data_IF_293776276221
#
_entry.id   IF_293776276221
#
_cell.length_a   1.000
_cell.length_b   1.000
_cell.length_c   1.000
_cell.angle_alpha   90.00
_cell.angle_beta   90.00
_cell.angle_gamma   90.00
#
_symmetry.space_group_name_H-M   'P 1'
#
loop_
_entity.id
_entity.type
_entity.pdbx_description
1 polymer ?
#
# COMPACT_ATOMS: atom_id res chain seq x y z
N UNK A 1 3.06 -17.95 20.47
CA UNK A 1 2.62 -16.67 19.73
C UNK A 1 2.65 -17.16 18.27
N UNK A 2 1.41 -16.86 18.04
CA UNK A 2 0.97 -17.19 16.44
C UNK A 2 1.02 -16.47 15.54
N UNK A 3 1.97 -15.63 14.89
CA UNK A 3 2.02 -14.64 13.92
C UNK A 3 1.08 -15.40 12.59
N UNK A 4 0.37 -14.58 12.10
CA UNK A 4 -0.70 -14.83 11.26
C UNK A 4 0.06 -15.03 10.19
N UNK A 5 -0.04 -16.47 9.44
CA UNK A 5 0.91 -17.10 8.39
C UNK A 5 -0.67 -16.31 7.55
N UNK A 6 0.62 -15.77 6.06
CA UNK A 6 0.07 -15.39 5.28
C UNK A 6 1.07 -15.06 3.81
N UNK A 7 0.29 -15.82 2.59
CA UNK A 7 1.26 -16.05 1.18
C UNK A 7 1.03 -15.08 0.37
N UNK A 8 1.99 -14.80 -0.12
CA UNK A 8 1.03 -13.99 -1.57
C UNK A 8 1.50 -14.82 -2.54
N UNK A 9 0.30 -15.33 -3.20
CA UNK A 9 0.14 -16.30 -4.42
C UNK A 9 0.56 -15.29 -5.75
N UNK A 10 1.29 -15.94 -6.74
CA UNK A 10 0.90 -15.35 -8.29
C UNK A 10 0.56 -16.02 -9.41
N UNK A 11 -0.65 -15.50 -9.95
CA UNK A 11 -1.11 -16.37 -11.70
C UNK A 11 -0.49 -15.58 -12.43
N UNK A 12 0.01 -16.12 -12.95
CA UNK A 12 0.11 -15.60 -14.58
C UNK A 12 -0.90 -15.66 -15.58
N UNK A 13 -1.11 -14.69 -16.36
CA UNK A 13 -2.17 -14.65 -17.12
C UNK A 13 -1.81 -13.34 -18.01
N UNK A 14 -0.83 -14.59 -19.28
CA UNK A 14 -0.52 -13.88 -20.36
C UNK A 14 0.96 -12.67 -20.27
N UNK A 15 0.25 -11.36 -20.37
CA UNK A 15 1.66 -10.67 -19.84
C UNK A 15 1.97 -9.90 -18.53
N UNK A 16 0.31 -10.51 -17.67
CA UNK A 16 0.25 -9.98 -16.57
C UNK A 16 -0.37 -11.19 -15.29
N UNK A 17 0.53 -10.43 -14.70
CA UNK A 17 0.85 -11.39 -13.36
C UNK A 17 -0.41 -11.17 -11.64
N UNK A 18 -1.43 -11.81 -11.86
CA UNK A 18 -2.17 -11.56 -10.64
C UNK A 18 -1.59 -11.66 -9.04
N UNK A 19 -1.94 -10.91 -8.20
CA UNK A 19 -1.42 -10.99 -7.07
C UNK A 19 -2.75 -11.12 -6.15
N UNK A 20 -2.60 -11.99 -5.50
CA UNK A 20 -3.54 -13.19 -4.55
C UNK A 20 -2.53 -12.54 -2.62
N UNK A 21 -3.47 -12.18 -1.51
CA UNK A 21 -2.59 -12.54 -0.56
C UNK A 21 -4.03 -13.47 0.30
N UNK A 22 -3.05 -14.60 0.48
CA UNK A 22 -3.88 -15.84 1.09
C UNK A 22 -3.22 -15.88 2.64
N UNK A 23 -4.59 -15.39 3.84
CA UNK A 23 -4.03 -15.37 4.73
C UNK A 23 -4.67 -17.14 5.63
N UNK A 24 -4.33 -17.66 6.84
CA UNK A 24 -4.52 -19.05 6.90
C UNK A 24 -5.42 -19.08 7.93
N UNK A 25 -6.70 -18.75 7.41
CA UNK A 25 -8.20 -18.53 8.34
C UNK A 25 -9.01 -17.52 7.53
N UNK A 26 -8.82 -16.75 6.95
CA UNK A 26 -9.64 -16.19 5.87
C UNK A 26 -10.06 -16.40 4.23
N UNK A 27 -10.92 -15.65 3.64
CA UNK A 27 -10.71 -15.36 2.17
C UNK A 27 -9.02 -15.09 2.02
N UNK A 28 -9.05 -15.84 0.38
CA UNK A 28 -8.13 -14.59 -0.55
C UNK A 28 -8.35 -13.42 -0.73
N UNK A 29 -7.96 -12.84 -0.80
CA UNK A 29 -7.86 -10.92 -1.36
C UNK A 29 -7.04 -11.10 -2.34
N UNK A 30 -7.57 -10.53 -3.36
CA UNK A 30 -7.19 -9.77 -4.76
C UNK A 30 -6.10 -8.64 -3.94
N UNK A 31 -4.69 -8.29 -4.55
CA UNK A 31 -4.54 -7.16 -3.77
C UNK A 31 -4.17 -6.21 -5.17
N UNK A 32 -4.05 -6.87 -6.44
CA UNK A 32 -3.71 -6.21 -7.32
C UNK A 32 -3.01 -7.26 -8.57
N UNK A 33 -2.24 -6.43 -9.35
CA UNK A 33 -1.85 -6.93 -10.75
C UNK A 33 -0.69 -6.21 -11.00
N UNK A 34 0.29 -7.40 -11.60
CA UNK A 34 1.72 -6.75 -11.70
C UNK A 34 1.77 -6.87 -13.60
N UNK A 35 2.03 -5.73 -14.23
CA UNK A 35 2.19 -5.74 -15.45
C UNK A 35 3.24 -4.62 -15.60
N UNK A 36 3.98 -4.98 -17.03
CA UNK A 36 5.44 -4.05 -17.04
C UNK A 36 6.19 -3.60 -16.41
N UNK A 37 6.95 -4.23 -15.05
CA UNK A 37 7.19 -4.14 -13.74
C UNK A 37 6.75 -3.05 -13.03
N UNK A 38 5.14 -2.82 -12.75
CA UNK A 38 4.58 -2.01 -12.34
C UNK A 38 3.58 -2.98 -11.26
N UNK A 39 3.53 -2.84 -10.00
CA UNK A 39 2.03 -3.35 -9.76
C UNK A 39 1.07 -2.23 -9.29
N UNK A 40 -0.09 -2.76 -9.69
CA UNK A 40 -1.08 -1.68 -9.85
C UNK A 40 -2.11 -2.33 -8.66
N UNK A 41 -2.50 -1.33 -7.89
CA UNK A 41 -3.59 -1.72 -6.75
C UNK A 41 -4.87 -0.52 -6.45
N UNK A 42 -5.48 -1.14 -5.77
CA UNK A 42 -6.53 -0.44 -5.72
C UNK A 42 -7.24 0.24 -4.22
N UNK A 43 -6.93 1.32 -3.94
CA UNK A 43 -7.10 1.88 -2.50
C UNK A 43 -8.14 2.72 -2.63
N UNK A 44 -8.77 2.42 -1.64
CA UNK A 44 -9.80 3.93 -1.00
C UNK A 44 -9.43 4.40 0.33
N UNK A 45 -9.45 5.52 0.57
CA UNK A 45 -8.75 6.78 1.62
C UNK A 45 -9.77 6.37 2.25
N UNK A 46 -11.06 6.40 2.79
CA UNK A 46 -11.49 6.06 3.64
C UNK A 46 -11.79 4.76 4.41
N UNK A 47 -10.87 3.89 3.44
CA UNK A 47 -10.52 2.48 4.37
C UNK A 47 -8.90 2.29 4.57
N UNK A 48 -7.98 2.81 4.00
CA UNK A 48 -6.58 2.35 3.90
C UNK A 48 -5.99 3.69 4.22
N UNK A 49 -6.50 4.92 4.23
CA UNK A 49 -5.48 6.13 5.03
C UNK A 49 -5.51 6.01 6.76
N UNK A 50 -4.36 6.16 7.14
CA UNK A 50 -4.14 5.79 8.07
C UNK A 50 -4.18 8.17 8.71
N UNK A 51 -5.11 8.07 9.22
CA UNK A 51 -5.74 9.63 9.23
C UNK A 51 -4.68 9.96 10.15
N UNK A 52 -4.38 9.76 11.37
CA UNK A 52 -3.38 10.18 12.29
C UNK A 52 -1.94 10.36 11.61
N UNK A 53 -1.74 9.85 10.65
CA UNK A 53 0.01 9.69 10.23
C UNK A 53 -0.20 10.23 8.89
N UNK A 54 -1.28 10.14 8.27
CA UNK A 54 -1.73 10.54 6.75
C UNK A 54 -0.81 9.74 6.13
N UNK A 55 -0.88 8.70 6.39
CA UNK A 55 -0.05 7.54 5.35
C UNK A 55 -0.81 6.19 5.19
N UNK A 56 -0.36 5.34 3.70
CA UNK A 56 -0.98 4.42 3.24
C UNK A 56 0.07 3.07 3.59
N UNK A 57 -0.42 1.93 3.92
CA UNK A 57 0.25 0.69 4.26
C UNK A 57 -0.03 -0.29 3.03
N UNK A 58 1.56 -0.84 2.79
CA UNK A 58 1.51 -1.68 1.90
C UNK A 58 2.11 -3.23 2.26
N UNK A 59 1.90 -3.91 1.50
CA UNK A 59 2.70 -5.41 2.34
C UNK A 59 4.06 -5.55 2.26
N UNK A 60 4.40 -5.86 3.62
CA UNK A 60 5.99 -6.38 3.42
C UNK A 60 6.21 -6.86 2.20
N UNK A 61 6.04 -8.22 2.22
CA UNK A 61 6.26 -9.53 1.57
C UNK A 61 6.24 -9.10 0.17
N UNK A 62 5.04 -8.69 -0.73
CA UNK A 62 5.23 -7.81 -1.70
C UNK A 62 6.14 -7.05 -1.77
N UNK A 63 6.35 -6.04 -1.51
CA UNK A 63 7.19 -5.07 -1.65
C UNK A 63 8.70 -5.77 -1.95
N UNK A 64 8.77 -6.71 -0.94
CA UNK A 64 10.50 -7.27 -1.16
C UNK A 64 10.53 -8.65 -1.69
N UNK A 65 9.03 -9.00 -2.39
CA UNK A 65 9.33 -9.96 -3.59
C UNK A 65 10.62 -9.63 -4.86
N UNK A 66 10.97 -8.52 -4.83
CA UNK A 66 11.80 -8.02 -6.49
C UNK A 66 10.89 -8.46 -7.41
N UNK A 67 9.17 -8.46 -7.69
CA UNK A 67 8.77 -8.28 -8.85
C UNK A 67 7.95 -7.34 -9.52
N UNK A 68 8.52 -6.32 -9.17
CA UNK A 68 8.42 -5.06 -9.73
C UNK A 68 9.04 -4.13 -9.18
N UNK A 69 8.78 -2.68 -9.84
CA UNK A 69 9.99 -1.75 -9.36
C UNK A 69 8.99 -0.23 -9.03
N UNK A 70 8.04 -0.09 -9.41
CA UNK A 70 7.03 0.76 -9.04
C UNK A 70 5.71 0.10 -8.30
N UNK A 71 4.89 0.51 -7.64
CA UNK A 71 4.04 0.41 -7.04
C UNK A 71 3.07 1.69 -7.67
N UNK A 72 1.85 1.67 -8.13
CA UNK A 72 0.84 2.30 -8.74
C UNK A 72 -0.86 2.38 -8.52
N UNK A 73 -0.95 3.16 -7.55
CA UNK A 73 -2.51 3.26 -6.29
C UNK A 73 -3.32 3.74 -7.22
N UNK A 74 -4.06 3.41 -7.25
CA UNK A 74 -5.32 3.62 -8.50
C UNK A 74 -6.70 4.06 -6.93
N UNK A 75 -6.64 5.37 -5.89
CA UNK A 75 -7.62 5.70 -5.27
C UNK A 75 -8.64 6.00 -5.75
N UNK A 76 -9.82 5.87 -4.88
CA UNK A 76 -10.97 6.17 -5.05
C UNK A 76 -11.57 6.44 -6.28
N UNK A 77 -11.06 5.52 -7.02
CA UNK A 77 -11.26 5.22 -8.38
C UNK A 77 -10.97 6.42 -9.74
N UNK A 78 -10.91 7.45 -9.21
CA UNK A 78 -9.90 8.87 -9.61
C UNK A 78 -8.55 9.25 -9.98
N UNK A 79 -7.96 9.17 -8.84
CA UNK A 79 -6.70 9.73 -8.75
C UNK A 79 -5.38 8.25 -8.71
N UNK A 80 -4.56 8.79 -9.48
CA UNK A 80 -3.42 7.72 -9.63
C UNK A 80 -2.14 8.54 -9.07
N UNK A 81 -2.08 7.80 -7.85
CA UNK A 81 -0.61 7.88 -7.74
C UNK A 81 0.58 6.62 -7.68
N UNK A 82 1.51 7.13 -7.70
CA UNK A 82 2.45 5.99 -7.60
C UNK A 82 3.71 6.46 -6.40
N UNK A 83 4.54 5.11 -6.50
CA UNK A 83 5.90 5.29 -5.54
C UNK A 83 6.99 3.86 -5.74
N UNK A 84 7.82 4.28 -6.31
CA UNK A 84 9.49 3.36 -6.58
C UNK A 84 9.20 2.40 -4.92
N UNK A 85 9.63 1.12 -5.30
CA UNK A 85 9.81 0.26 -4.36
C UNK A 85 10.82 0.79 -3.21
N UNK A 86 12.22 0.94 -4.07
CA UNK A 86 13.07 1.79 -3.54
C UNK A 86 12.90 2.35 -1.99
N UNK A 87 11.68 3.35 -3.04
CA UNK A 87 11.68 4.99 -2.00
C UNK A 87 10.89 4.34 -0.40
N UNK A 88 9.68 3.14 -0.95
CA UNK A 88 9.04 2.48 0.27
C UNK A 88 10.51 1.73 0.74
N UNK A 89 10.96 0.95 0.74
CA UNK A 89 12.05 0.48 1.47
C UNK A 89 12.73 1.53 2.45
N UNK A 90 13.78 2.62 1.72
CA UNK A 90 14.39 3.65 2.07
C UNK A 90 13.48 4.61 3.29
N UNK A 91 12.10 4.67 2.98
CA UNK A 91 11.58 6.00 3.80
C UNK A 91 10.38 5.25 4.45
N UNK A 92 9.70 3.93 4.16
CA UNK A 92 8.83 3.39 4.79
C UNK A 92 9.48 3.20 6.32
N UNK A 93 7.98 3.00 7.13
CA UNK A 93 8.48 2.83 8.39
C UNK A 93 7.66 1.39 8.61
N UNK A 94 8.53 0.14 8.68
CA UNK A 94 7.83 -0.93 8.97
C UNK A 94 6.98 -0.81 10.11
N UNK A 95 5.75 -2.07 9.73
CA UNK A 95 4.54 -1.78 11.18
C UNK A 95 4.28 -3.74 11.43
N UNK A 96 4.98 -3.63 11.98
CA UNK A 96 4.54 -5.26 12.84
C UNK A 96 3.16 -5.33 13.89
N UNK A 97 2.15 -5.92 13.38
CA UNK A 97 1.08 -5.90 14.05
C UNK A 97 1.07 -7.27 14.97
N UNK A 98 1.68 -6.47 16.17
CA UNK A 98 1.57 -8.38 17.52
C UNK A 98 0.78 -8.97 17.44
N UNK A 99 -0.37 -8.80 17.31
CA UNK A 99 -2.04 -9.37 17.65
C UNK A 99 -2.94 -9.43 17.12
N UNK A 100 -3.00 -8.51 15.64
CA UNK A 100 -4.22 -8.43 15.08
C UNK A 100 -4.34 -9.06 13.41
N UNK A 101 -3.62 -10.09 13.45
CA UNK A 101 -4.14 -10.91 11.95
C UNK A 101 -3.54 -10.78 10.45
N UNK A 102 -2.90 -9.02 10.49
CA UNK A 102 -2.23 -8.31 9.79
C UNK A 102 -1.25 -9.08 9.44
N UNK A 103 -0.35 -9.33 8.56
CA UNK A 103 0.96 -9.39 8.01
C UNK A 103 1.58 -8.23 8.30
N UNK A 104 3.30 -8.00 8.35
CA UNK A 104 4.17 -6.76 8.28
C UNK A 104 3.40 -5.73 7.13
N UNK A 105 3.72 -4.74 7.43
CA UNK A 105 3.47 -3.22 6.08
C UNK A 105 4.03 -2.63 6.58
N UNK A 106 4.47 -1.53 5.15
CA UNK A 106 5.34 -0.59 5.21
C UNK A 106 4.45 0.20 5.54
N UNK A 107 4.03 1.19 6.00
CA UNK A 107 3.88 2.50 6.48
C UNK A 107 4.54 3.41 5.60
N UNK A 108 3.70 4.54 4.38
CA UNK A 108 4.31 5.23 3.76
C UNK A 108 3.47 6.45 4.01
N UNK A 109 4.11 7.80 4.19
CA UNK A 109 3.23 9.07 4.17
C UNK A 109 3.24 9.45 2.95
N UNK A 110 1.88 9.80 3.24
CA UNK A 110 1.07 10.14 1.79
C UNK A 110 1.45 10.95 0.51
N UNK A 111 2.65 12.06 1.02
CA UNK A 111 3.44 13.04 0.43
C UNK A 111 4.67 12.62 -0.27
N UNK A 112 5.26 11.25 -0.03
CA UNK A 112 6.11 10.21 -0.56
C UNK A 112 5.23 9.71 -2.21
N UNK A 113 4.33 10.08 -2.58
CA UNK A 113 3.57 9.88 -3.46
C UNK A 113 3.57 10.17 -4.68
N UNK A 114 4.10 10.07 -5.42
CA UNK A 114 4.03 11.00 -6.69
C UNK A 114 2.66 11.23 -7.27
N UNK A 115 1.79 12.52 -7.56
CA UNK A 115 0.77 12.36 -7.73
C UNK A 115 -0.25 13.07 -6.70
N UNK A 116 0.22 12.88 -5.62
CA UNK A 116 -0.46 12.80 -4.52
C UNK A 116 -1.05 14.58 -4.31
N UNK A 117 -0.52 15.08 -4.73
CA UNK A 117 -0.93 16.97 -5.14
C UNK A 117 -2.20 17.13 -5.90
N UNK A 118 -2.78 16.25 -6.59
CA UNK A 118 -4.10 15.93 -7.31
C UNK A 118 -5.23 15.86 -6.99
N UNK A 119 -4.77 15.10 -5.51
CA UNK A 119 -5.98 14.61 -4.49
C UNK A 119 -6.76 15.60 -3.58
N UNK A 120 -7.76 16.34 -4.29
CA UNK A 120 -8.43 17.48 -3.17
C UNK A 120 -8.66 16.61 -1.94
N UNK A 121 -8.20 18.47 -0.99
CA UNK A 121 -7.71 17.78 0.49
C UNK A 121 -9.41 18.11 1.14
N UNK A 122 -10.17 17.64 1.71
CA UNK A 122 -11.08 17.46 2.82
C UNK A 122 -10.30 17.00 4.43
N UNK A 123 -9.85 15.47 4.01
CA UNK A 123 -9.27 15.17 5.50
C UNK A 123 -7.52 16.14 5.13
N UNK A 124 -7.11 16.15 3.90
CA UNK A 124 -5.44 16.31 3.94
C UNK A 124 -5.13 17.62 4.40
N UNK A 125 -5.84 18.53 4.56
CA UNK A 125 -5.59 20.17 4.69
C UNK A 125 -6.01 20.46 6.32
N UNK A 126 -6.80 19.66 7.19
CA UNK A 126 -6.56 19.42 8.48
C UNK A 126 -5.44 19.52 8.92
N UNK A 127 -4.32 18.46 8.03
CA UNK A 127 -3.53 17.82 8.94
C UNK A 127 -2.17 19.29 8.31
N UNK A 128 -2.23 19.72 7.43
CA UNK A 128 -1.40 20.56 7.19
C UNK A 128 -1.00 21.88 7.81
N UNK A 129 -2.45 22.34 7.93
CA UNK A 129 -3.14 23.43 9.19
C UNK A 129 -2.28 23.05 10.50
N UNK A 130 -2.94 21.63 11.10
CA UNK A 130 -2.46 21.25 12.51
C UNK A 130 -1.01 21.35 12.86
N UNK A 131 0.19 21.44 11.44
CA UNK A 131 1.50 21.14 11.84
C UNK A 131 2.26 22.21 11.33
N UNK A 132 1.46 23.40 10.58
CA UNK A 132 1.80 25.00 10.67
C UNK A 132 1.80 25.66 11.72
N UNK A 133 0.86 25.40 12.98
CA UNK A 133 0.19 25.99 14.31
C UNK A 133 1.40 25.64 15.05
N UNK A 134 2.34 24.96 15.02
CA UNK A 134 2.96 24.79 16.63
C UNK A 134 4.67 25.11 16.64
#
# INVERSE_FOLDING_TARGET
MNQVESNIEYSEDGAVTNVALKIHQFRERNIGIIENNVLHVRKSLKKHLHVKTNSLALNQKLIDSGKFDIVNIVIDKKYNVSIPVQTIKDRGKLIEYKNSGFEPQYSIPFELFHGAEKIPNSQFNLFKEAKNEN
#
